data_IF_879382603388
#
_entry.id   IF_879382603388
#
_cell.length_a   1.000
_cell.length_b   1.000
_cell.length_c   1.000
_cell.angle_alpha   90.00
_cell.angle_beta   90.00
_cell.angle_gamma   90.00
#
_symmetry.space_group_name_H-M   'P 1'
#
loop_
_entity.id
_entity.type
_entity.pdbx_description
1 polymer ?
#
# COMPACT_ATOMS: atom_id res chain seq x y z
N UNK A 1 -28.10 -1.17 3.38
CA UNK A 1 -27.76 0.04 3.07
C UNK A 1 -26.54 0.53 3.85
N UNK A 2 -25.22 0.15 3.23
CA UNK A 2 -23.91 0.51 3.97
C UNK A 2 -23.86 1.47 4.81
N UNK A 3 -22.86 1.19 5.93
CA UNK A 3 -22.72 2.64 6.63
C UNK A 3 -21.09 2.78 6.16
N UNK A 4 -20.99 3.84 5.25
CA UNK A 4 -19.91 3.70 5.24
C UNK A 4 -19.07 4.44 6.81
N UNK A 5 -18.44 3.35 7.63
CA UNK A 5 -18.25 3.69 8.46
C UNK A 5 -16.60 4.48 8.79
N UNK A 6 -16.91 5.18 10.04
CA UNK A 6 -15.48 6.08 10.39
C UNK A 6 -14.00 5.47 9.91
N UNK A 7 -14.46 3.96 10.23
CA UNK A 7 -13.15 3.00 10.17
C UNK A 7 -12.76 3.23 8.39
N UNK A 8 -13.44 3.24 7.52
CA UNK A 8 -13.72 3.45 6.12
C UNK A 8 -12.82 4.53 5.74
N UNK A 9 -13.05 5.62 6.35
CA UNK A 9 -12.11 7.04 6.31
C UNK A 9 -10.90 7.13 7.18
N UNK A 10 -10.82 6.52 8.36
CA UNK A 10 -9.69 6.47 8.62
C UNK A 10 -8.49 5.35 8.00
N UNK A 11 -8.82 4.12 7.16
CA UNK A 11 -8.16 2.96 6.49
C UNK A 11 -7.53 3.82 5.58
N UNK A 12 -8.52 4.77 4.47
CA UNK A 12 -8.08 5.98 3.74
C UNK A 12 -7.42 6.35 4.01
N UNK A 13 -7.26 7.45 4.97
CA UNK A 13 -6.16 8.49 5.34
C UNK A 13 -4.70 7.61 5.25
N UNK A 14 -4.63 6.55 6.11
CA UNK A 14 -3.68 5.70 7.08
C UNK A 14 -3.07 5.33 5.59
N UNK A 15 -4.18 4.81 4.11
CA UNK A 15 -3.21 4.76 3.11
C UNK A 15 -2.57 5.25 1.94
N UNK A 16 -2.81 6.44 2.70
CA UNK A 16 -2.16 7.86 1.97
C UNK A 16 -1.25 8.03 2.84
N UNK A 17 -0.93 7.79 3.96
CA UNK A 17 0.77 7.87 4.81
C UNK A 17 1.91 6.77 4.19
N UNK A 18 0.99 5.36 3.87
CA UNK A 18 1.70 4.48 3.70
C UNK A 18 1.91 4.38 2.43
N UNK A 19 1.54 5.27 1.05
CA UNK A 19 1.51 5.74 -0.35
C UNK A 19 2.88 6.32 -0.15
N UNK A 20 3.15 7.49 1.12
CA UNK A 20 4.16 7.97 0.93
C UNK A 20 5.34 7.39 1.56
N UNK A 21 5.56 6.59 2.42
CA UNK A 21 6.44 5.80 3.28
C UNK A 21 6.70 4.79 1.23
N UNK A 22 6.25 4.14 0.74
CA UNK A 22 6.53 3.30 -0.30
C UNK A 22 7.37 4.63 -1.35
N UNK A 23 6.74 5.76 -1.70
CA UNK A 23 7.58 6.53 -2.39
C UNK A 23 8.85 7.08 -2.13
N UNK A 24 8.92 6.95 -0.73
CA UNK A 24 10.52 7.90 -0.27
C UNK A 24 11.38 6.84 -0.22
N UNK A 25 11.20 5.47 0.28
CA UNK A 25 11.67 4.40 -0.71
C UNK A 25 11.99 3.66 -2.20
N UNK A 26 11.28 4.48 -2.75
CA UNK A 26 11.63 4.59 -3.90
C UNK A 26 12.64 3.97 -5.19
N UNK A 27 14.45 4.61 -4.57
CA UNK A 27 15.35 4.15 -5.08
C UNK A 27 15.70 2.52 -4.27
N UNK A 28 15.25 3.09 -3.16
CA UNK A 28 15.94 1.41 -2.23
C UNK A 28 15.36 0.19 -2.52
N UNK A 29 13.71 0.14 -2.52
CA UNK A 29 13.02 -0.51 -3.51
C UNK A 29 13.63 -1.39 -4.63
N UNK A 30 14.04 0.21 -5.43
CA UNK A 30 14.53 -0.77 -6.60
C UNK A 30 15.98 -1.36 -6.57
N UNK A 31 16.49 -0.61 -6.11
CA UNK A 31 17.79 -1.48 -6.13
C UNK A 31 17.86 -3.09 -5.08
N UNK A 32 16.86 -3.14 -4.23
CA UNK A 32 16.80 -4.40 -3.87
C UNK A 32 15.93 -5.47 -5.27
N UNK A 33 15.64 -4.69 -5.87
CA UNK A 33 14.31 -5.06 -6.83
C UNK A 33 15.46 -6.13 -7.65
N UNK A 34 16.85 -5.48 -8.34
CA UNK A 34 17.63 -5.88 -9.13
C UNK A 34 18.33 -7.04 -8.27
N UNK A 35 18.55 -6.93 -6.82
CA UNK A 35 18.73 -9.10 -6.15
C UNK A 35 18.11 -9.89 -5.96
N UNK A 36 17.04 -9.41 -6.19
CA UNK A 36 15.62 -10.32 -6.93
C UNK A 36 15.78 -11.40 -7.74
N UNK A 37 16.19 -12.76 -7.40
CA UNK A 37 16.26 -14.29 -8.12
C UNK A 37 15.28 -14.20 -8.98
N UNK A 38 14.88 -14.90 -10.41
CA UNK A 38 14.29 -15.22 -11.59
C UNK A 38 13.27 -15.79 -10.26
N UNK A 39 11.97 -16.02 -10.65
CA UNK A 39 10.73 -16.45 -10.15
C UNK A 39 10.47 -16.21 -8.84
N UNK A 40 11.23 -15.49 -8.59
CA UNK A 40 11.06 -13.87 -6.78
C UNK A 40 10.08 -13.44 -7.25
N UNK A 41 9.89 -12.53 -6.12
CA UNK A 41 9.46 -11.06 -6.37
C UNK A 41 9.36 -10.27 -4.93
N UNK A 42 10.23 -9.20 -4.77
CA UNK A 42 10.18 -8.33 -3.70
C UNK A 42 9.15 -7.97 -3.25
N UNK A 43 9.04 -8.10 -1.57
CA UNK A 43 7.59 -7.72 -0.84
C UNK A 43 8.62 -6.61 -0.07
N UNK A 44 7.56 -5.15 0.07
CA UNK A 44 8.01 -4.18 1.08
C UNK A 44 6.98 -4.08 1.92
N UNK A 45 7.25 -4.02 3.22
CA UNK A 45 6.28 -4.24 4.11
C UNK A 45 6.48 -2.68 5.02
N UNK A 46 5.36 -2.56 5.33
CA UNK A 46 4.74 -1.32 6.56
C UNK A 46 4.21 -1.72 7.24
N UNK A 47 4.37 -1.26 8.44
CA UNK A 47 3.55 -1.95 9.96
C UNK A 47 2.53 -1.26 10.06
N UNK A 48 1.74 -1.60 11.35
CA UNK A 48 0.59 -0.70 11.20
C UNK A 48 0.59 0.19 12.14
N UNK A 49 1.84 0.85 12.36
CA UNK A 49 2.35 2.29 13.09
C UNK A 49 3.16 3.08 11.36
N UNK A 50 2.41 2.61 10.59
CA UNK A 50 2.81 3.36 8.86
C UNK A 50 4.49 3.59 8.68
N UNK A 51 5.24 2.33 9.50
CA UNK A 51 6.66 2.88 9.39
C UNK A 51 7.21 1.62 8.62
N UNK A 52 8.33 1.55 7.94
CA UNK A 52 9.00 0.81 7.00
C UNK A 52 9.10 -0.56 7.79
N UNK A 53 8.99 -1.57 7.52
CA UNK A 53 8.84 -2.32 8.71
C UNK A 53 10.12 -3.79 8.35
N UNK A 54 10.23 -3.95 6.73
CA UNK A 54 11.36 -4.39 5.89
C UNK A 54 11.09 -5.06 4.50
N UNK A 55 12.29 -5.62 3.82
CA UNK A 55 11.76 -6.09 2.51
C UNK A 55 12.01 -7.34 2.44
N UNK A 56 11.27 -8.46 1.96
CA UNK A 56 11.68 -9.74 1.62
C UNK A 56 11.33 -9.96 0.57
N UNK A 57 12.42 -11.63 -0.09
CA UNK A 57 12.50 -11.87 -1.38
C UNK A 57 11.48 -13.47 -1.43
N UNK A 58 10.44 -13.69 -1.92
CA UNK A 58 9.50 -14.57 -1.80
C UNK A 58 8.92 -15.01 -3.29
N UNK A 59 9.06 -16.18 -3.12
CA UNK A 59 9.28 -17.18 -4.65
C UNK A 59 7.24 -16.94 -4.88
N UNK A 60 7.01 -16.32 -6.51
CA UNK A 60 5.69 -15.75 -6.65
C UNK A 60 5.01 -17.03 -6.58
N UNK A 61 4.85 -18.35 -6.27
CA UNK A 61 4.32 -19.27 -6.01
C UNK A 61 4.26 -19.77 -4.22
N UNK A 62 4.81 -18.88 -3.57
CA UNK A 62 4.32 -18.76 -2.01
C UNK A 62 3.82 -17.41 -1.72
N UNK A 63 3.82 -16.50 -2.65
CA UNK A 63 2.79 -15.07 -2.39
C UNK A 63 2.16 -15.04 -1.27
N UNK A 64 0.81 -16.03 -1.65
CA UNK A 64 -0.65 -16.17 -1.07
C UNK A 64 0.07 -16.88 0.33
N UNK A 65 0.53 -17.13 0.71
CA UNK A 65 0.77 -17.68 1.64
C UNK A 65 1.75 -16.89 3.21
N UNK A 66 3.15 -16.19 2.18
CA UNK A 66 4.33 -15.97 2.71
C UNK A 66 3.76 -14.17 3.00
N UNK A 67 2.96 -13.54 2.19
CA UNK A 67 2.69 -11.88 2.54
C UNK A 67 1.35 -12.25 3.68
N UNK A 68 0.69 -12.16 3.57
CA UNK A 68 -0.50 -12.30 4.69
C UNK A 68 0.74 -12.77 5.91
N UNK A 69 1.21 -13.26 6.60
CA UNK A 69 2.08 -12.83 7.85
C UNK A 69 2.78 -11.93 7.86
N UNK A 70 3.63 -11.20 7.03
CA UNK A 70 4.54 -10.61 6.41
C UNK A 70 3.94 -9.13 7.26
N UNK A 71 2.20 -8.93 6.54
CA UNK A 71 1.85 -7.78 6.71
C UNK A 71 1.31 -7.46 8.22
N UNK A 72 1.36 -8.22 8.90
CA UNK A 72 0.47 -8.43 10.30
C UNK A 72 -0.73 -7.91 10.49
N UNK A 73 -1.04 -6.86 11.86
CA UNK A 73 -2.56 -6.72 12.00
C UNK A 73 -2.19 -5.08 11.29
N UNK A 74 -3.02 -4.86 11.07
CA UNK A 74 -3.23 -3.47 10.15
C UNK A 74 -2.28 -2.91 9.76
N UNK A 75 -0.80 -3.98 8.50
CA UNK A 75 0.02 -3.06 7.78
C UNK A 75 -0.64 -3.00 6.09
N UNK A 76 0.83 -3.28 5.91
CA UNK A 76 0.35 -3.10 4.33
C UNK A 76 1.65 -3.57 3.25
N UNK A 77 1.38 -4.27 2.43
CA UNK A 77 2.62 -4.68 1.78
C UNK A 77 2.12 -4.41 0.25
N UNK A 78 3.53 -3.96 -0.08
CA UNK A 78 3.61 -4.18 -2.08
C UNK A 78 4.30 -4.64 -2.57
N UNK A 79 3.69 -5.46 -3.52
CA UNK A 79 4.79 -6.16 -4.02
C UNK A 79 5.59 -5.98 -5.58
N UNK A 80 6.83 -6.34 -5.87
CA UNK A 80 7.15 -5.70 -6.87
C UNK A 80 8.08 -6.55 -7.44
N UNK A 81 7.89 -6.93 -8.76
CA UNK A 81 8.63 -7.98 -9.81
C UNK A 81 9.73 -7.63 -10.46
N UNK A 82 10.74 -8.19 -11.02
CA UNK A 82 11.95 -7.42 -11.75
C UNK A 82 11.83 -7.11 -12.53
N UNK A 83 12.24 -5.72 -12.89
CA UNK A 83 12.47 -5.05 -14.06
C UNK A 83 11.30 -3.94 -13.60
N UNK A 84 11.14 -3.55 -11.86
CA UNK A 84 10.70 -2.10 -11.71
C UNK A 84 11.36 -1.07 -11.69
N UNK A 85 11.13 0.05 -11.88
CA UNK A 85 11.93 1.14 -12.18
C UNK A 85 11.38 1.98 -10.81
N UNK A 86 11.95 3.17 -10.37
CA UNK A 86 11.85 4.15 -9.71
C UNK A 86 10.53 5.23 -9.89
N UNK A 87 10.39 5.49 -11.19
CA UNK A 87 9.16 5.87 -11.80
C UNK A 87 8.06 4.97 -11.86
N UNK A 88 8.07 4.26 -11.84
CA UNK A 88 6.83 2.77 -11.81
C UNK A 88 7.11 2.29 -10.70
N UNK A 89 7.49 2.58 -9.74
CA UNK A 89 7.50 2.65 -7.84
C UNK A 89 6.03 4.08 -7.86
N UNK A 90 6.86 5.02 -8.29
CA UNK A 90 6.12 6.26 -7.57
C UNK A 90 5.21 6.34 -8.19
N UNK A 91 4.39 5.82 -9.77
CA UNK A 91 3.45 6.13 -10.04
C UNK A 91 2.12 5.19 -9.57
N UNK A 92 2.95 3.92 -8.91
CA UNK A 92 2.17 2.97 -7.74
C UNK A 92 1.30 3.60 -7.52
N UNK A 93 2.33 4.07 -5.78
CA UNK A 93 2.51 4.75 -4.91
C UNK A 93 1.27 6.22 -4.68
N UNK A 94 1.63 7.20 -6.19
CA UNK A 94 0.57 7.86 -6.77
C UNK A 94 -0.59 7.29 -6.18
N UNK A 95 -0.72 6.69 -7.56
CA UNK A 95 -1.69 5.74 -7.99
C UNK A 95 -2.91 5.43 -6.20
N UNK A 96 -1.96 4.84 -5.38
CA UNK A 96 -2.71 4.18 -4.44
C UNK A 96 -3.71 5.69 -3.42
N UNK A 97 -2.06 6.92 -3.42
CA UNK A 97 -3.11 7.88 -2.64
C UNK A 97 -4.00 8.29 -3.33
N UNK A 98 -4.02 8.63 -4.76
CA UNK A 98 -5.25 8.94 -5.34
C UNK A 98 -6.67 8.52 -5.65
N UNK A 99 -6.63 7.20 -5.23
CA UNK A 99 -7.77 6.14 -5.11
C UNK A 99 -7.90 6.28 -3.36
N UNK A 100 -7.18 6.60 -2.64
CA UNK A 100 -7.60 6.90 -1.37
C UNK A 100 -8.44 7.86 -1.31
N UNK A 101 -7.78 9.28 -1.49
CA UNK A 101 -8.08 10.38 -1.71
C UNK A 101 -9.72 10.50 -2.28
N UNK A 102 -9.75 9.84 -3.37
CA UNK A 102 -11.33 9.71 -4.19
C UNK A 102 -12.22 9.09 -3.15
N UNK A 103 -11.63 8.18 -2.28
CA UNK A 103 -12.61 7.51 -1.43
C UNK A 103 -12.92 8.48 -0.08
N UNK A 104 -11.99 9.59 0.28
CA UNK A 104 -11.94 10.24 1.24
C UNK A 104 -13.22 10.96 1.37
N UNK A 105 -13.39 11.91 -0.42
CA UNK A 105 -13.60 13.01 -0.80
C UNK A 105 -15.58 12.23 -0.65
N UNK A 106 -15.26 11.32 -1.21
CA UNK A 106 -16.92 10.42 -1.69
C UNK A 106 -17.49 10.13 -0.04
N UNK A 107 -17.03 9.73 0.63
CA UNK A 107 -17.69 9.48 1.99
C UNK A 107 -17.76 10.82 2.85
N UNK A 108 -17.03 11.81 2.57
CA UNK A 108 -17.70 13.22 3.06
C UNK A 108 -18.61 13.63 2.11
N UNK A 109 -18.56 13.41 0.98
CA UNK A 109 -19.67 13.94 0.32
C UNK A 109 -20.90 13.36 0.97
N UNK A 110 -21.20 12.17 0.93
CA UNK A 110 -21.84 11.34 1.53
C UNK A 110 -23.16 11.59 3.00
N UNK A 111 -21.53 11.92 3.92
CA UNK A 111 -21.98 12.40 5.16
C UNK A 111 -22.96 13.63 5.18
N UNK A 112 -21.79 15.26 4.25
CA UNK A 112 -22.52 16.08 4.15
C UNK A 112 -24.24 16.07 3.46
N UNK A 113 -24.33 15.13 2.84
CA UNK A 113 -25.75 15.11 2.02
C UNK A 113 -26.89 14.39 3.46
N UNK A 114 -26.50 13.90 3.98
CA UNK A 114 -27.22 13.11 5.29
C UNK A 114 -27.35 13.99 6.62
N UNK A 115 -26.57 15.13 6.84
CA UNK A 115 -26.54 15.82 7.87
C UNK A 115 -27.62 17.22 7.16
N UNK A 116 -27.60 17.35 6.38
CA UNK A 116 -28.66 18.67 5.88
C UNK A 116 -29.90 18.19 4.90
N UNK A 117 -30.23 17.10 5.37
CA UNK A 117 -31.93 17.21 5.36
C UNK A 117 -32.25 16.37 6.40
#
# INVERSE_FOLDING_TARGET
MQHLSPEALERARRTILVSDVFAELADEIVAAVYEVPDAHVLVVVVDGNHKFAGMHHVKTEELAVKVPPLEGDGGWTMVFSTGATPLSVRQRTDKMADLAQQRINAIERINARRSGG
#
